data_IF_480481513220
#
_entry.id   IF_480481513220
#
_cell.length_a   1.000
_cell.length_b   1.000
_cell.length_c   1.000
_cell.angle_alpha   90.00
_cell.angle_beta   90.00
_cell.angle_gamma   90.00
#
_symmetry.space_group_name_H-M   'P 1'
#
loop_
_entity.id
_entity.type
_entity.pdbx_description
1 polymer ?
#
# COMPACT_ATOMS: atom_id res chain seq x y z
N UNK A 1 31.52 -6.30 18.43
CA UNK A 1 30.18 -7.08 18.22
C UNK A 1 29.75 -6.50 16.66
N UNK A 2 29.82 -7.79 15.91
CA UNK A 2 29.44 -7.45 14.70
C UNK A 2 28.06 -7.00 13.83
N UNK A 3 28.02 -5.62 12.97
CA UNK A 3 26.44 -5.71 12.96
C UNK A 3 25.97 -7.04 12.01
N UNK A 4 24.60 -6.97 11.90
CA UNK A 4 23.59 -7.76 11.86
C UNK A 4 23.21 -7.34 10.17
N UNK A 5 23.63 -8.58 9.34
CA UNK A 5 23.99 -8.67 8.30
C UNK A 5 22.97 -9.95 7.38
N UNK A 6 21.51 -9.47 6.37
CA UNK A 6 20.57 -10.62 6.14
C UNK A 6 21.28 -10.72 4.71
N UNK A 7 21.98 -12.01 4.51
CA UNK A 7 22.75 -12.58 3.66
C UNK A 7 21.38 -12.28 2.51
N UNK A 8 19.95 -12.17 2.53
CA UNK A 8 19.42 -12.29 1.60
C UNK A 8 18.27 -10.90 1.07
N UNK A 9 19.19 -9.96 1.97
CA UNK A 9 18.85 -8.14 1.87
C UNK A 9 18.78 -7.86 0.37
N UNK A 10 18.87 -8.48 -0.89
CA UNK A 10 19.38 -7.79 -2.45
C UNK A 10 18.05 -8.84 -2.93
N UNK A 11 17.92 -9.92 -2.66
CA UNK A 11 16.62 -10.85 -2.63
C UNK A 11 15.46 -10.06 -2.18
N UNK A 12 15.24 -9.75 -0.74
CA UNK A 12 14.31 -8.82 -0.46
C UNK A 12 14.07 -7.83 -1.23
N UNK A 13 15.14 -6.93 -1.56
CA UNK A 13 15.14 -5.44 -2.48
C UNK A 13 14.51 -5.90 -3.35
N UNK A 14 14.73 -6.86 -4.13
CA UNK A 14 14.08 -7.16 -5.66
C UNK A 14 12.48 -7.92 -5.64
N UNK A 15 12.28 -8.19 -4.33
CA UNK A 15 11.14 -8.76 -4.59
C UNK A 15 10.00 -7.77 -3.72
N UNK A 16 10.43 -6.76 -3.41
CA UNK A 16 9.54 -5.18 -2.84
C UNK A 16 9.45 -3.95 -4.10
N UNK A 17 10.96 -4.44 -5.23
CA UNK A 17 10.48 -3.26 -6.41
C UNK A 17 9.29 -3.70 -7.32
N UNK A 18 9.40 -5.50 -7.20
CA UNK A 18 8.54 -5.90 -8.00
C UNK A 18 7.49 -5.74 -7.45
N UNK A 19 6.81 -6.02 -6.04
CA UNK A 19 5.68 -5.74 -5.70
C UNK A 19 5.13 -4.23 -5.92
N UNK A 20 6.11 -2.93 -5.77
CA UNK A 20 5.69 -2.11 -6.22
C UNK A 20 5.54 -1.42 -7.53
N UNK A 21 6.24 -2.45 -8.57
CA UNK A 21 5.79 -2.09 -9.85
C UNK A 21 4.30 -2.70 -10.45
N UNK A 22 4.05 -3.61 -9.72
CA UNK A 22 2.58 -4.68 -10.03
C UNK A 22 1.46 -3.26 -9.24
N UNK A 23 1.99 -2.91 -7.71
CA UNK A 23 0.96 -1.95 -7.20
C UNK A 23 0.69 -0.25 -8.06
N UNK A 24 2.03 0.19 -9.41
CA UNK A 24 1.82 1.54 -9.75
C UNK A 24 1.22 0.96 -11.11
N UNK A 25 1.38 0.03 -11.90
CA UNK A 25 0.50 -0.96 -13.05
C UNK A 25 -1.57 -0.62 -12.48
N UNK A 26 -1.26 -1.48 -11.16
CA UNK A 26 -2.63 -1.81 -10.65
C UNK A 26 -3.26 -0.37 -10.65
N UNK A 27 -2.94 1.00 -10.16
CA UNK A 27 -3.42 2.28 -9.47
C UNK A 27 -3.33 2.94 -11.30
N UNK A 28 -2.43 2.79 -12.41
CA UNK A 28 -3.13 3.46 -13.23
C UNK A 28 -4.33 2.78 -13.97
N UNK A 29 -4.63 1.71 -14.11
CA UNK A 29 -5.80 1.17 -14.37
C UNK A 29 -6.98 1.28 -13.81
N UNK A 30 -6.84 1.44 -12.37
CA UNK A 30 -7.57 2.00 -11.41
C UNK A 30 -7.70 3.33 -11.60
N UNK A 31 -6.90 4.10 -12.01
CA UNK A 31 -7.37 5.61 -12.02
C UNK A 31 -8.00 5.77 -13.67
N UNK A 32 -7.75 4.98 -14.73
CA UNK A 32 -8.47 5.28 -15.80
C UNK A 32 -9.84 4.79 -15.77
N UNK A 33 -10.40 3.69 -14.88
CA UNK A 33 -11.46 3.42 -14.74
C UNK A 33 -12.00 4.32 -13.98
N UNK A 34 -11.66 5.02 -12.90
CA UNK A 34 -12.33 5.93 -12.28
C UNK A 34 -12.28 7.34 -13.06
N UNK A 35 -11.44 7.61 -14.12
CA UNK A 35 -11.92 8.31 -15.22
C UNK A 35 -13.20 8.36 -15.86
N UNK A 36 -12.95 7.06 -16.19
CA UNK A 36 -14.83 6.74 -17.02
C UNK A 36 -16.04 6.75 -16.12
N UNK A 37 -15.87 6.79 -15.24
CA UNK A 37 -16.98 6.71 -13.91
C UNK A 37 -17.55 8.41 -13.87
N UNK A 38 -16.30 9.26 -13.54
CA UNK A 38 -16.61 10.09 -13.25
C UNK A 38 -17.28 10.69 -14.58
N UNK A 39 -16.61 10.83 -15.81
CA UNK A 39 -17.25 11.10 -16.72
C UNK A 39 -18.93 10.68 -16.91
N UNK A 40 -18.80 9.41 -16.44
CA UNK A 40 -20.92 8.72 -16.32
C UNK A 40 -21.46 9.92 -15.14
N UNK A 41 -20.69 9.87 -14.14
CA UNK A 41 -21.58 10.40 -13.40
C UNK A 41 -21.69 11.88 -13.16
N UNK A 42 -20.86 12.41 -14.51
CA UNK A 42 -21.18 13.97 -14.73
C UNK A 42 -22.34 14.22 -15.90
N UNK A 43 -21.92 13.50 -16.52
CA UNK A 43 -22.90 12.71 -17.84
C UNK A 43 -24.27 13.11 -16.91
N UNK A 44 -24.76 11.70 -15.78
CA UNK A 44 -26.13 11.78 -15.25
C UNK A 44 -26.84 13.00 -14.33
N UNK A 45 -25.77 13.58 -13.92
CA UNK A 45 -26.11 14.98 -13.15
C UNK A 45 -26.50 16.02 -14.02
N UNK A 46 -25.99 16.22 -15.33
CA UNK A 46 -26.09 17.28 -16.05
C UNK A 46 -27.01 16.88 -16.83
N UNK A 47 -27.60 15.88 -17.18
CA UNK A 47 -29.38 14.88 -17.64
C UNK A 47 -30.12 16.11 -16.81
N UNK A 48 -29.85 15.17 -15.32
CA UNK A 48 -30.63 15.48 -13.95
C UNK A 48 -30.58 17.15 -13.74
N UNK A 49 -29.81 17.83 -13.70
CA UNK A 49 -29.62 19.54 -13.81
C UNK A 49 -30.57 19.82 -15.06
N UNK A 50 -30.29 19.59 -16.28
CA UNK A 50 -30.96 20.39 -17.48
C UNK A 50 -32.37 19.57 -17.35
N UNK A 51 -32.96 18.75 -17.18
CA UNK A 51 -33.73 18.28 -16.66
C UNK A 51 -34.74 18.70 -15.61
N UNK A 52 -34.39 19.40 -14.53
CA UNK A 52 -35.14 20.16 -13.48
C UNK A 52 -35.31 21.40 -13.80
N UNK A 53 -34.38 22.23 -14.50
CA UNK A 53 -34.20 23.62 -15.14
C UNK A 53 -35.21 23.73 -16.74
N UNK A 54 -35.46 22.33 -17.39
CA UNK A 54 -36.67 22.58 -18.66
C UNK A 54 -37.23 22.79 -17.90
N UNK A 55 -37.74 21.59 -17.09
CA UNK A 55 -39.13 21.42 -16.05
C UNK A 55 -40.27 22.51 -15.44
N UNK A 56 -38.92 23.24 -14.87
CA UNK A 56 -39.05 24.54 -14.34
C UNK A 56 -39.91 25.77 -15.41
N UNK A 57 -39.12 25.78 -16.22
CA UNK A 57 -39.41 26.71 -17.11
C UNK A 57 -40.58 26.41 -18.07
N UNK A 58 -41.06 24.92 -18.27
CA UNK A 58 -42.20 24.71 -18.47
C UNK A 58 -43.54 24.97 -17.94
N UNK A 59 -42.99 24.92 -16.10
CA UNK A 59 -44.22 25.61 -15.68
C UNK A 59 -44.54 26.58 -15.67
N UNK A 60 -43.32 27.52 -16.18
CA UNK A 60 -43.51 29.04 -15.66
C UNK A 60 -44.29 29.27 -17.18
N UNK A 61 -44.47 28.42 -18.43
CA UNK A 61 -44.78 29.12 -19.85
C UNK A 61 -43.33 29.58 -20.51
N UNK A 62 -42.69 29.37 -20.35
CA UNK A 62 -41.05 29.86 -20.69
C UNK A 62 -40.06 29.45 -22.13
N UNK A 63 -40.64 28.19 -22.25
CA UNK A 63 -39.71 27.10 -22.79
C UNK A 63 -40.05 27.51 -24.52
N UNK A 64 -39.24 27.51 -24.65
CA UNK A 64 -39.50 27.54 -26.49
C UNK A 64 -39.30 25.61 -26.61
N UNK A 65 -39.81 25.32 -27.87
CA UNK A 65 -39.77 24.20 -28.71
C UNK A 65 -38.41 23.56 -29.13
N UNK A 66 -37.29 25.15 -29.69
CA UNK A 66 -36.31 24.57 -29.84
C UNK A 66 -35.49 24.35 -28.57
N UNK A 67 -35.59 24.48 -27.51
CA UNK A 67 -34.79 24.37 -25.80
C UNK A 67 -35.40 22.90 -25.68
N UNK A 68 -36.42 22.62 -25.50
CA UNK A 68 -37.15 21.00 -25.49
C UNK A 68 -36.09 19.93 -26.74
N UNK A 69 -36.34 20.64 -27.95
CA UNK A 69 -35.51 19.70 -28.97
C UNK A 69 -33.79 19.81 -28.78
N UNK A 70 -33.37 20.76 -28.15
CA UNK A 70 -31.61 20.26 -27.67
C UNK A 70 -31.52 19.53 -26.76
N UNK A 71 -32.66 19.60 -25.83
CA UNK A 71 -32.47 18.65 -24.47
C UNK A 71 -32.80 17.50 -24.92
N UNK A 72 -33.93 16.93 -25.68
CA UNK A 72 -33.61 15.89 -26.01
C UNK A 72 -32.35 15.08 -26.62
N UNK A 73 -31.79 15.99 -27.96
CA UNK A 73 -30.84 15.73 -28.94
C UNK A 73 -29.50 15.39 -27.69
N UNK A 74 -29.75 16.19 -26.21
CA UNK A 74 -28.49 16.01 -25.43
C UNK A 74 -28.44 15.23 -24.45
N UNK A 75 -29.68 14.83 -24.10
CA UNK A 75 -30.07 13.56 -23.56
C UNK A 75 -29.63 11.86 -24.17
N UNK A 76 -30.28 12.22 -25.48
CA UNK A 76 -29.78 10.73 -26.56
C UNK A 76 -27.95 10.81 -26.56
N UNK A 77 -27.29 11.77 -26.58
CA UNK A 77 -25.59 11.98 -27.13
C UNK A 77 -25.25 11.35 -25.69
N UNK A 78 -25.57 12.15 -24.53
CA UNK A 78 -24.88 11.65 -23.15
C UNK A 78 -25.97 10.26 -22.29
N UNK A 79 -26.50 9.52 -22.83
CA UNK A 79 -27.01 8.08 -22.46
C UNK A 79 -25.97 7.30 -23.23
N UNK A 80 -25.76 7.53 -24.99
CA UNK A 80 -24.85 7.03 -25.64
C UNK A 80 -23.61 6.87 -24.99
N UNK A 81 -22.88 7.93 -24.97
CA UNK A 81 -21.97 8.03 -23.89
C UNK A 81 -21.40 7.50 -22.71
N UNK A 82 -22.62 7.69 -21.61
CA UNK A 82 -22.90 6.60 -20.65
C UNK A 82 -22.42 5.18 -20.55
N UNK A 83 -23.45 5.23 -21.90
CA UNK A 83 -23.15 3.15 -21.99
C UNK A 83 -21.88 3.38 -22.71
N UNK A 84 -21.23 4.12 -23.37
CA UNK A 84 -19.91 3.40 -23.77
C UNK A 84 -18.97 4.02 -22.65
N UNK A 85 -18.87 4.19 -21.93
CA UNK A 85 -18.28 4.28 -20.95
C UNK A 85 -18.16 3.28 -19.98
N UNK A 86 -19.35 2.58 -19.78
CA UNK A 86 -19.83 1.39 -18.82
C UNK A 86 -19.01 0.60 -20.04
N UNK A 87 -19.57 0.17 -20.86
CA UNK A 87 -18.61 -1.05 -22.15
C UNK A 87 -16.98 -1.00 -21.57
N UNK A 88 -15.96 0.50 -21.40
CA UNK A 88 -14.65 0.35 -20.93
C UNK A 88 -14.89 0.14 -19.85
N UNK A 89 -14.96 0.51 -18.64
CA UNK A 89 -15.45 0.09 -17.43
C UNK A 89 -15.42 -1.43 -17.12
N UNK A 90 -16.31 -2.11 -17.91
CA UNK A 90 -16.86 -3.61 -17.79
C UNK A 90 -15.29 -4.09 -18.25
N UNK A 91 -15.08 -3.87 -19.80
CA UNK A 91 -13.91 -4.27 -19.64
C UNK A 91 -12.53 -4.10 -19.35
N UNK A 92 -12.44 -2.83 -18.55
CA UNK A 92 -11.34 -3.12 -18.08
C UNK A 92 -11.12 -4.03 -16.66
N UNK A 93 -12.22 -4.36 -15.83
CA UNK A 93 -12.28 -5.82 -14.87
C UNK A 93 -11.58 -6.89 -15.29
N UNK A 94 -11.48 -7.38 -15.75
CA UNK A 94 -10.46 -8.30 -15.94
C UNK A 94 -9.00 -8.12 -15.87
N UNK A 95 -8.64 -6.87 -16.47
CA UNK A 95 -7.26 -6.26 -16.28
C UNK A 95 -7.03 -6.24 -15.31
N UNK A 96 -7.99 -5.27 -14.34
CA UNK A 96 -7.66 -4.98 -13.31
C UNK A 96 -7.42 -6.02 -12.13
N UNK A 97 -8.59 -7.32 -12.71
CA UNK A 97 -8.34 -8.28 -11.52
C UNK A 97 -7.11 -8.96 -11.82
N UNK A 98 -6.83 -9.16 -12.85
CA UNK A 98 -5.50 -10.36 -13.38
C UNK A 98 -4.53 -9.47 -12.46
N UNK A 99 -4.24 -7.95 -12.32
CA UNK A 99 -2.76 -7.25 -11.72
C UNK A 99 -2.95 -7.30 -10.35
N UNK A 100 -4.50 -7.44 -9.54
CA UNK A 100 -4.69 -7.87 -8.63
C UNK A 100 -4.43 -9.03 -7.83
N UNK A 101 -4.26 -10.11 -8.51
CA UNK A 101 -3.67 -11.39 -8.40
C UNK A 101 -2.24 -10.92 -8.27
N UNK A 102 -1.96 -11.13 -9.58
CA UNK A 102 -0.17 -10.68 -9.57
C UNK A 102 0.28 -9.56 -8.62
N UNK A 103 -0.14 -8.51 -7.95
CA UNK A 103 0.22 -8.10 -6.90
C UNK A 103 -0.37 -8.88 -5.43
N UNK A 104 -0.87 -10.19 -5.14
CA UNK A 104 -1.15 -10.93 -3.78
C UNK A 104 0.03 -11.70 -3.94
N UNK A 105 0.40 -12.44 -5.56
CA UNK A 105 1.66 -13.08 -5.28
C UNK A 105 2.84 -12.60 -4.92
N UNK A 106 3.40 -11.25 -5.58
CA UNK A 106 4.08 -10.71 -5.45
C UNK A 106 4.08 -10.46 -3.82
N UNK A 107 3.22 -10.28 -3.09
CA UNK A 107 3.25 -9.62 -2.19
C UNK A 107 3.37 -10.93 -0.75
N UNK A 108 3.33 -12.42 -1.31
CA UNK A 108 3.29 -13.17 -0.71
C UNK A 108 5.03 -13.30 -0.47
N UNK A 109 5.41 -13.33 -2.10
CA UNK A 109 6.63 -13.68 -2.27
C UNK A 109 7.82 -12.78 -1.65
N UNK A 110 7.19 -11.40 -1.13
CA UNK A 110 8.10 -10.53 -0.05
C UNK A 110 8.05 -10.72 1.15
N UNK A 111 6.88 -11.18 1.80
CA UNK A 111 6.76 -11.78 2.96
C UNK A 111 7.16 -12.71 3.61
N UNK A 112 7.55 -13.76 2.58
CA UNK A 112 8.19 -15.08 2.78
C UNK A 112 9.49 -14.49 3.05
N UNK A 113 10.38 -13.44 2.59
CA UNK A 113 11.43 -13.29 2.63
C UNK A 113 11.80 -12.19 4.17
N UNK A 114 10.72 -11.58 4.18
CA UNK A 114 10.79 -10.64 5.20
C UNK A 114 10.48 -11.19 6.26
N UNK A 115 9.91 -12.40 6.82
CA UNK A 115 9.39 -13.34 7.91
C UNK A 115 10.93 -13.90 7.95
N UNK A 116 11.51 -13.81 7.11
CA UNK A 116 12.98 -14.99 7.15
C UNK A 116 13.83 -13.95 7.54
N UNK A 117 13.85 -12.37 7.38
CA UNK A 117 14.92 -11.48 7.76
C UNK A 117 14.43 -11.29 9.33
N UNK A 118 13.54 -11.40 9.86
CA UNK A 118 12.35 -11.39 10.69
C UNK A 118 13.22 -12.06 11.64
N UNK A 119 12.92 -13.74 11.84
CA UNK A 119 13.44 -14.43 12.31
C UNK A 119 15.34 -14.62 12.40
N UNK A 120 16.04 -13.81 11.21
CA UNK A 120 17.51 -13.95 11.78
C UNK A 120 17.84 -13.22 12.46
N UNK A 121 17.09 -12.08 12.72
CA UNK A 121 17.39 -10.76 13.37
C UNK A 121 17.23 -11.16 14.71
N UNK A 122 15.80 -11.58 15.10
CA UNK A 122 15.91 -12.25 16.45
C UNK A 122 16.53 -13.59 17.06
N UNK A 123 17.14 -14.17 16.40
CA UNK A 123 18.09 -15.40 16.17
C UNK A 123 19.97 -14.39 16.77
N UNK A 124 19.63 -13.29 15.99
CA UNK A 124 21.34 -12.66 15.99
C UNK A 124 21.05 -11.82 17.27
N UNK A 125 19.93 -11.20 17.63
CA UNK A 125 19.77 -10.67 19.03
C UNK A 125 19.90 -11.24 20.28
N UNK A 126 19.06 -12.76 20.53
CA UNK A 126 19.09 -13.28 21.03
C UNK A 126 20.90 -14.18 21.76
N UNK A 127 21.69 -14.22 20.34
CA UNK A 127 23.27 -14.84 20.55
C UNK A 127 23.72 -13.75 21.26
N UNK A 128 23.60 -12.15 21.03
CA UNK A 128 24.31 -11.03 20.77
C UNK A 128 24.02 -10.75 22.78
N UNK A 129 22.68 -11.02 23.24
CA UNK A 129 22.43 -10.88 24.35
C UNK A 129 22.99 -12.00 25.71
N UNK A 130 23.00 -13.35 25.13
CA UNK A 130 23.79 -14.15 25.59
C UNK A 130 25.52 -13.91 25.60
N UNK A 131 26.07 -13.43 24.78
CA UNK A 131 27.62 -13.32 24.41
C UNK A 131 27.74 -12.26 25.74
N UNK A 132 26.76 -10.92 25.82
CA UNK A 132 26.84 -9.90 26.71
C UNK A 132 26.91 -10.58 28.03
N UNK A 133 25.63 -11.42 28.16
CA UNK A 133 25.84 -11.73 29.71
C UNK A 133 27.26 -12.18 30.09
N UNK A 134 27.61 -13.29 29.39
CA UNK A 134 28.90 -14.13 29.53
C UNK A 134 30.30 -13.35 29.85
N UNK A 135 30.30 -12.38 28.84
CA UNK A 135 31.06 -11.53 29.23
C UNK A 135 30.81 -10.26 30.62
N UNK A 136 29.62 -10.11 30.95
CA UNK A 136 29.30 -9.10 32.06
C UNK A 136 29.54 -10.42 33.23
N UNK A 137 29.22 -11.37 33.67
CA UNK A 137 29.68 -13.01 34.14
C UNK A 137 31.16 -12.96 34.72
N UNK A 138 32.08 -13.13 33.37
CA UNK A 138 33.55 -12.92 33.28
C UNK A 138 33.88 -11.73 33.86
N UNK A 139 33.69 -10.96 33.20
CA UNK A 139 34.12 -9.39 34.08
C UNK A 139 33.92 -8.99 35.74
N UNK A 140 32.67 -9.23 35.98
CA UNK A 140 32.08 -9.78 37.24
C UNK A 140 32.94 -10.85 38.20
N UNK A 141 33.51 -11.99 37.55
CA UNK A 141 34.05 -12.45 38.24
C UNK A 141 35.76 -12.05 38.43
N UNK A 142 36.00 -11.60 37.60
CA UNK A 142 37.29 -11.21 37.56
C UNK A 142 37.72 -9.90 38.78
N UNK A 143 36.31 -8.56 38.74
CA UNK A 143 36.57 -7.87 39.70
C UNK A 143 36.20 -8.36 40.95
N UNK A 144 35.26 -9.49 41.19
CA UNK A 144 35.09 -9.92 42.28
C UNK A 144 36.58 -10.40 42.95
N UNK A 145 37.14 -11.20 42.19
CA UNK A 145 38.74 -12.29 42.45
C UNK A 145 39.77 -10.87 43.09
N UNK A 146 39.86 -9.46 41.86
CA UNK A 146 40.46 -8.66 42.61
C UNK A 146 40.57 -8.24 44.10
N UNK A 147 39.35 -7.36 43.98
CA UNK A 147 38.68 -7.40 45.58
C UNK A 147 39.18 -8.07 46.46
N UNK A 148 38.69 -9.96 46.75
CA UNK A 148 39.16 -10.57 47.35
C UNK A 148 40.83 -10.80 47.43
N UNK A 149 41.47 -10.38 46.55
CA UNK A 149 42.81 -10.12 47.30
C UNK A 149 43.35 -9.22 47.47
N UNK A 150 42.93 -8.21 47.01
CA UNK A 150 42.90 -6.69 47.84
C UNK A 150 42.57 -6.84 49.14
N UNK A 151 42.16 -7.40 49.51
CA UNK A 151 41.61 -7.46 51.24
C UNK A 151 42.30 -8.62 52.09
N UNK A 152 42.75 -9.56 51.01
CA UNK A 152 43.75 -10.54 51.86
C UNK A 152 45.08 -9.96 52.30
N UNK A 153 45.67 -8.86 51.04
CA UNK A 153 46.51 -8.33 51.25
C UNK A 153 46.84 -7.24 52.11
N UNK A 154 45.19 -6.71 52.61
CA UNK A 154 45.34 -5.27 53.84
C UNK A 154 44.79 -6.28 55.05
N UNK A 155 44.36 -7.15 55.17
CA UNK A 155 43.93 -7.75 56.25
C UNK A 155 45.56 -8.91 56.89
N UNK A 156 46.50 -9.16 56.18
CA UNK A 156 47.52 -9.58 56.83
C UNK A 156 48.37 -8.87 56.96
N UNK A 157 48.61 -7.86 57.87
CA UNK A 157 49.38 -6.60 57.72
C UNK A 157 49.05 -6.36 59.35
N UNK A 158 48.89 -7.57 60.62
CA UNK A 158 48.88 -7.35 61.79
C UNK A 158 49.80 -7.80 62.35
#
# INVERSE_FOLDING_TARGET
MKKFEFKLQRLLDLREARERGVQNELAILVSEQNRERLKQDDLRRNITEFGKSLREKMRKGEVVSGEAMQYGKFVSLATMAIDSAENRIQGMEPGISEVRGRLIEASKERKVVEKLREKKLEEYRYELDRETAKENDDMNQKIYLRRMVQAAFEGGGG
#
